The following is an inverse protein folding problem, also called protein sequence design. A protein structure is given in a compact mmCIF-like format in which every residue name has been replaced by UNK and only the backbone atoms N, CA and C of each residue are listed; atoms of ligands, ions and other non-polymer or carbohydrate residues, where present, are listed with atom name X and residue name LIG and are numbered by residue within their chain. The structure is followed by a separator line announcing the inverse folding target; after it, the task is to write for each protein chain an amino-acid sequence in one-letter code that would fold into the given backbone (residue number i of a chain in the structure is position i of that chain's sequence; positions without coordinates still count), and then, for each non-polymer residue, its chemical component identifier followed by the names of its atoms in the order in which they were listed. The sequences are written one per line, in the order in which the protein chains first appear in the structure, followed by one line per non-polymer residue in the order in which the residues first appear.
data_IF_368887320399
#
_entry.id   IF_368887320399
#
_cell.length_a   1.000
_cell.length_b   1.000
_cell.length_c   1.000
_cell.angle_alpha   90.00
_cell.angle_beta   90.00
_cell.angle_gamma   90.00
#
_symmetry.space_group_name_H-M   'P 1'
#
loop_
_entity.id
_entity.type
_entity.pdbx_description
1 polymer ?
#
# COMPACT_ATOMS: atom_id res chain seq x y z
N UNK A 1 4.63 -6.82 19.63
CA UNK A 1 6.08 -6.75 18.64
C UNK A 1 6.40 -7.80 19.72
N UNK A 2 7.65 -8.15 19.97
CA UNK A 2 8.74 -8.69 20.20
C UNK A 2 9.78 -8.07 19.57
N UNK A 3 10.93 -7.84 20.00
CA UNK A 3 12.32 -7.20 19.44
C UNK A 3 12.73 -9.06 18.29
N UNK A 4 12.51 -10.23 19.28
CA UNK A 4 12.70 -11.25 18.11
C UNK A 4 11.90 -11.39 17.33
N UNK A 5 10.78 -11.17 16.82
CA UNK A 5 9.53 -11.11 16.24
C UNK A 5 10.14 -9.80 14.88
N UNK A 6 10.89 -9.01 15.20
CA UNK A 6 11.55 -7.99 14.66
C UNK A 6 12.40 -8.32 13.89
N UNK A 7 13.48 -9.03 14.21
CA UNK A 7 14.55 -9.98 14.29
C UNK A 7 14.84 -10.29 13.45
N UNK A 8 13.29 -11.44 13.14
CA UNK A 8 13.05 -12.44 12.59
C UNK A 8 12.46 -12.02 11.21
N UNK A 9 11.54 -10.78 11.20
CA UNK A 9 11.25 -9.89 9.90
C UNK A 9 12.00 -9.25 9.37
N UNK A 10 13.03 -9.12 9.80
CA UNK A 10 14.14 -8.67 9.04
C UNK A 10 14.98 -9.24 8.13
N UNK A 11 14.93 -10.82 8.14
CA UNK A 11 15.32 -11.85 7.57
C UNK A 11 14.44 -11.73 6.16
N UNK A 12 13.37 -10.80 6.26
CA UNK A 12 12.40 -11.36 5.03
C UNK A 12 13.30 -10.86 3.86
N UNK A 13 12.99 -11.04 2.46
CA UNK A 13 13.68 -11.33 1.51
C UNK A 13 12.80 -10.20 0.44
N UNK A 14 11.62 -10.83 0.81
CA UNK A 14 10.55 -10.15 -0.57
C UNK A 14 9.01 -9.49 -0.22
N UNK A 15 9.28 -9.71 1.20
CA UNK A 15 7.78 -8.72 2.14
C UNK A 15 6.91 -9.97 2.51
N UNK A 16 6.67 -11.17 1.93
CA UNK A 16 6.00 -12.19 2.04
C UNK A 16 5.86 -12.57 3.89
N UNK A 17 6.74 -12.50 4.26
CA UNK A 17 6.53 -12.85 5.81
C UNK A 17 6.29 -11.60 6.42
N UNK A 18 6.65 -10.64 6.13
CA UNK A 18 6.13 -9.36 6.39
C UNK A 18 4.72 -9.00 6.32
N UNK A 19 4.18 -9.29 4.90
CA UNK A 19 2.68 -9.26 4.82
C UNK A 19 1.43 -10.47 5.49
N UNK A 20 2.41 -11.80 5.85
CA UNK A 20 1.74 -12.85 6.60
C UNK A 20 1.57 -12.26 8.01
N UNK A 21 3.06 -11.52 8.40
CA UNK A 21 2.82 -11.70 9.85
C UNK A 21 1.90 -10.34 10.29
N UNK A 22 1.32 -9.16 9.29
CA UNK A 22 0.17 -8.62 9.17
C UNK A 22 -0.62 -8.69 9.58
N UNK A 23 -1.62 -9.74 8.35
CA UNK A 23 -2.61 -10.58 8.68
C UNK A 23 -2.88 -11.59 9.67
N UNK A 24 -1.76 -12.03 10.08
CA UNK A 24 -2.29 -12.94 11.52
C UNK A 24 -2.59 -12.06 12.69
N UNK A 25 -2.09 -11.04 12.72
CA UNK A 25 -1.81 -9.91 13.95
C UNK A 25 -2.26 -8.58 13.83
N UNK A 26 -3.37 -8.54 13.29
CA UNK A 26 -3.95 -7.33 13.33
C UNK A 26 -4.66 -7.16 13.96
N UNK A 27 -4.93 -5.88 14.56
CA UNK A 27 -5.95 -6.03 15.71
C UNK A 27 -5.31 -6.66 17.04
N UNK A 28 -4.06 -6.74 17.30
CA UNK A 28 -3.08 -6.68 18.50
C UNK A 28 -2.64 -5.18 19.05
N UNK A 29 -3.04 -5.01 20.44
CA UNK A 29 -2.56 -3.73 20.89
C UNK A 29 -0.97 -3.75 20.69
N UNK A 30 -0.06 -4.46 20.61
CA UNK A 30 0.92 -4.39 20.64
C UNK A 30 2.06 -4.36 19.19
N UNK A 31 0.75 -4.64 18.34
CA UNK A 31 1.49 -4.50 16.79
C UNK A 31 1.95 -3.41 16.07
N UNK A 32 3.48 -3.07 16.05
CA UNK A 32 4.19 -1.96 15.30
C UNK A 32 3.89 -2.13 13.68
N UNK A 33 2.21 -1.65 13.30
CA UNK A 33 2.64 -1.77 12.04
C UNK A 33 3.02 -0.25 11.03
N UNK A 34 3.69 0.85 11.49
CA UNK A 34 4.86 1.57 11.34
C UNK A 34 5.96 0.68 10.83
N UNK A 35 6.43 -0.27 12.30
CA UNK A 35 7.83 -0.88 11.36
C UNK A 35 7.26 -1.77 10.36
N UNK A 36 6.15 -2.08 10.49
CA UNK A 36 6.06 -3.40 9.62
C UNK A 36 6.21 -2.99 7.99
N UNK A 37 5.36 -1.81 8.06
CA UNK A 37 5.25 -1.26 6.69
C UNK A 37 6.90 -0.49 6.12
N UNK A 38 7.49 0.11 6.63
CA UNK A 38 9.35 0.18 6.57
C UNK A 38 9.62 -1.22 6.32
N UNK A 39 9.70 -2.24 7.03
CA UNK A 39 10.30 -3.73 6.66
C UNK A 39 9.87 -3.70 5.00
N UNK A 40 8.49 -3.95 5.04
CA UNK A 40 8.04 -4.52 3.69
C UNK A 40 8.34 -3.47 2.50
N UNK A 41 8.35 -2.25 2.57
CA UNK A 41 9.07 -1.22 1.62
C UNK A 41 10.39 -1.10 1.33
N UNK A 42 11.40 -1.95 2.26
CA UNK A 42 12.33 -2.25 2.28
C UNK A 42 12.59 -3.62 1.48
N UNK A 43 11.67 -4.10 1.46
CA UNK A 43 12.06 -5.81 0.80
C UNK A 43 11.47 -6.44 -0.23
N UNK A 44 10.20 -5.24 -0.43
CA UNK A 44 9.18 -5.99 -1.83
C UNK A 44 9.73 -5.34 -3.13
N UNK A 45 10.99 -6.17 -3.75
CA UNK A 45 11.09 -5.16 -4.63
C UNK A 45 10.23 -4.52 -5.94
N UNK A 46 8.93 -5.19 -6.06
CA UNK A 46 7.95 -5.06 -7.11
C UNK A 46 6.63 -4.45 -6.81
N UNK A 47 6.48 -4.20 -5.57
CA UNK A 47 5.42 -3.62 -4.59
C UNK A 47 3.97 -4.36 -4.70
N UNK A 48 4.28 -5.67 -5.41
CA UNK A 48 3.10 -6.72 -4.88
C UNK A 48 2.76 -6.54 -3.57
N UNK A 49 3.25 -6.87 -2.46
CA UNK A 49 3.14 -6.88 -1.10
C UNK A 49 2.95 -5.59 -0.59
N UNK A 50 3.59 -4.75 -0.97
CA UNK A 50 2.65 -3.17 -0.16
C UNK A 50 1.13 -3.03 -0.98
N UNK A 51 1.07 -3.51 -2.33
CA UNK A 51 -0.11 -3.48 -2.73
C UNK A 51 -1.17 -4.20 -2.14
N UNK A 52 -0.52 -5.47 -1.24
CA UNK A 52 -1.55 -5.77 -1.53
C UNK A 52 -1.87 -5.88 0.08
N UNK A 53 -1.03 -5.48 1.08
CA UNK A 53 -1.20 -4.55 2.26
C UNK A 53 -1.54 -3.36 2.59
N UNK A 54 -1.84 -1.89 1.32
CA UNK A 54 -2.42 -1.17 1.41
C UNK A 54 -3.89 -1.19 1.31
N UNK A 55 -3.89 -2.42 0.75
CA UNK A 55 -5.60 -2.93 0.12
C UNK A 55 -6.20 -3.91 1.25
N UNK A 56 -5.23 -4.61 1.92
CA UNK A 56 -5.87 -5.05 3.03
C UNK A 56 -6.09 -4.47 4.48
N UNK A 57 -5.00 -3.33 4.82
CA UNK A 57 -5.13 -2.10 5.95
C UNK A 57 -6.33 -1.48 5.83
N UNK A 58 -6.78 -0.78 4.05
CA UNK A 58 -7.69 -0.21 3.69
C UNK A 58 -9.20 -0.63 3.91
N UNK A 59 -9.26 -2.13 3.73
CA UNK A 59 -11.00 -2.75 3.86
C UNK A 59 -10.71 -3.09 5.67
N UNK A 60 -9.68 -3.10 6.42
CA UNK A 60 -9.77 -3.27 7.95
C UNK A 60 -10.01 -1.75 8.46
N UNK A 61 -9.33 -0.98 8.26
CA UNK A 61 -10.09 0.32 8.92
C UNK A 61 -8.82 1.48 7.88
N UNK A 62 -9.80 2.14 6.85
CA UNK A 62 -9.05 3.20 5.96
C UNK A 62 -8.24 4.55 7.19
N UNK A 63 -9.41 4.49 8.12
CA UNK A 63 -9.07 5.87 8.86
C UNK A 63 -8.22 5.74 9.68
N UNK A 64 -7.92 4.78 10.43
CA UNK A 64 -7.49 4.24 11.44
C UNK A 64 -5.58 3.97 10.86
N UNK A 65 -5.45 3.18 10.01
CA UNK A 65 -4.36 3.23 9.09
C UNK A 65 -4.00 4.00 7.99
N UNK A 66 -4.26 5.44 8.23
CA UNK A 66 -4.55 6.15 6.72
C UNK A 66 -2.85 6.50 6.16
N UNK A 67 -2.15 6.66 7.40
CA UNK A 67 -0.63 7.29 7.26
C UNK A 67 -0.06 5.85 6.76
N UNK A 68 0.30 4.70 7.03
CA UNK A 68 0.68 4.05 6.59
C UNK A 68 -0.36 3.17 5.19
N UNK A 69 -1.59 3.05 4.63
CA UNK A 69 -1.93 3.02 4.10
C UNK A 69 -1.40 3.77 2.50
N UNK A 70 -0.96 5.34 2.82
CA UNK A 70 -0.36 6.17 1.72
C UNK A 70 1.15 5.80 1.66
N UNK A 71 1.61 5.37 2.71
CA UNK A 71 3.16 4.98 2.26
C UNK A 71 3.02 3.86 1.46
N UNK A 72 2.20 2.34 2.08
CA UNK A 72 2.69 1.06 1.05
C UNK A 72 1.86 1.59 -0.31
N UNK A 73 1.00 2.47 -0.97
CA UNK A 73 0.43 3.09 -2.31
C UNK A 73 2.06 3.88 -2.49
N UNK A 74 2.85 4.69 -2.05
CA UNK A 74 3.79 5.45 -2.75
C UNK A 74 4.94 4.69 -2.86
N UNK A 75 5.26 3.64 -1.89
CA UNK A 75 6.02 2.21 -2.21
C UNK A 75 5.49 1.45 -3.49
N UNK A 76 4.86 1.20 -3.70
CA UNK A 76 3.93 0.66 -4.95
C UNK A 76 4.33 1.13 -5.98
N UNK A 77 3.91 2.57 -6.03
CA UNK A 77 3.27 3.42 -7.45
C UNK A 77 5.31 3.37 -7.71
N UNK A 78 6.28 3.38 -6.54
CA UNK A 78 8.08 3.29 -7.21
C UNK A 78 7.76 2.40 -8.00
N UNK A 79 7.98 1.08 -7.24
CA UNK A 79 8.15 -0.24 -7.70
C UNK A 79 7.18 -0.97 -8.61
N UNK A 80 6.20 -0.59 -8.91
CA UNK A 80 5.31 -1.48 -9.82
C UNK A 80 5.69 -0.61 -11.76
N UNK A 81 6.76 -0.85 -11.64
CA UNK A 81 7.04 -0.45 -13.13
C UNK A 81 5.87 -1.08 -14.45
N UNK A 82 5.43 -2.42 -14.18
CA UNK A 82 4.82 -2.56 -15.35
C UNK A 82 3.10 -2.44 -15.13
N UNK A 83 2.93 -1.45 -14.12
CA UNK A 83 1.40 -1.37 -13.56
C UNK A 83 0.68 -2.25 -13.36
N UNK A 84 1.21 -3.51 -12.97
CA UNK A 84 0.30 -4.45 -12.50
C UNK A 84 -0.39 -4.67 -11.49
N UNK A 85 -0.31 -3.78 -10.49
CA UNK A 85 -0.74 -4.29 -9.08
C UNK A 85 -1.52 -2.41 -9.09
N UNK A 86 -1.54 -1.50 -9.96
CA UNK A 86 -1.49 0.29 -9.32
C UNK A 86 -3.43 -0.10 -10.52
N UNK A 87 -3.76 -0.48 -11.46
CA UNK A 87 -5.32 -0.67 -11.64
C UNK A 87 -6.19 -0.97 -10.34
N UNK A 88 -5.41 -2.30 -9.81
CA UNK A 88 -6.62 -2.82 -8.88
C UNK A 88 -6.76 -1.77 -7.62
N UNK A 89 -5.40 -1.36 -7.45
CA UNK A 89 -5.03 -0.39 -6.10
C UNK A 89 -5.94 0.78 -6.29
N UNK A 90 -6.17 1.31 -7.28
CA UNK A 90 -7.13 2.73 -7.47
C UNK A 90 -8.18 2.27 -7.33
N UNK A 91 -8.94 1.60 -7.87
CA UNK A 91 -10.60 0.62 -7.31
C UNK A 91 -10.44 0.55 -5.67
N UNK A 92 -9.81 -0.34 -5.29
CA UNK A 92 -9.53 -0.88 -4.25
C UNK A 92 -9.56 0.35 -2.61
N UNK A 93 -8.97 1.41 -3.10
CA UNK A 93 -8.61 2.67 -2.64
C UNK A 93 -9.54 3.50 -2.86
N UNK A 94 -9.96 3.75 -3.73
CA UNK A 94 -10.63 4.79 -4.62
C UNK A 94 -12.28 4.82 -4.95
N UNK A 95 -12.67 3.59 -4.74
CA UNK A 95 -13.79 3.01 -5.36
C UNK A 95 -13.79 3.07 -6.60
N UNK A 96 -14.85 1.89 -7.08
CA UNK A 96 -14.91 1.43 -8.76
C UNK A 96 -15.24 2.69 -9.08
N UNK A 97 -15.65 3.65 -8.71
CA UNK A 97 -16.66 5.20 -9.99
C UNK A 97 -15.59 6.10 -9.40
N UNK A 98 -14.28 5.75 -9.36
CA UNK A 98 -12.97 6.83 -9.32
C UNK A 98 -13.26 7.79 -10.89
N UNK A 99 -13.42 6.78 -11.42
CA UNK A 99 -13.16 7.98 -12.84
C UNK A 99 -13.99 8.90 -12.81
N UNK A 100 -15.06 8.93 -12.07
CA UNK A 100 -15.97 10.10 -12.25
C UNK A 100 -15.78 11.42 -11.29
N UNK A 101 -14.85 10.71 -10.82
CA UNK A 101 -14.62 11.61 -9.84
C UNK A 101 -12.83 12.08 -9.81
N UNK A 102 -12.00 11.67 -10.59
CA UNK A 102 -10.73 11.70 -11.22
C UNK A 102 -10.55 13.05 -10.84
N UNK A 103 -10.66 14.04 -11.31
CA UNK A 103 -10.66 15.45 -11.62
C UNK A 103 -10.20 15.60 -9.67
N UNK A 104 -11.38 15.92 -9.01
CA UNK A 104 -11.22 15.97 -7.77
C UNK A 104 -10.52 15.05 -7.10
N UNK A 105 -10.22 13.94 -7.07
CA UNK A 105 -9.20 13.22 -6.58
C UNK A 105 -8.22 13.57 -6.77
N UNK A 106 -7.65 13.71 -8.21
CA UNK A 106 -6.06 14.22 -8.52
C UNK A 106 -5.93 15.54 -8.17
N UNK A 107 -6.58 16.39 -7.55
CA UNK A 107 -6.31 17.67 -6.87
C UNK A 107 -6.37 17.61 -5.12
N UNK A 108 -6.87 16.53 -4.79
CA UNK A 108 -7.27 16.78 -3.23
C UNK A 108 -5.87 15.33 -2.81
N UNK A 109 -5.65 14.17 -3.58
CA UNK A 109 -4.80 13.21 -3.07
C UNK A 109 -3.38 13.00 -4.19
N UNK A 110 -2.50 12.83 -3.79
CA UNK A 110 -1.19 13.07 -4.56
C UNK A 110 -0.77 11.66 -4.86
N UNK A 111 -1.37 10.46 -4.36
CA UNK A 111 -1.09 8.93 -4.00
C UNK A 111 -1.96 9.00 -5.94
N UNK A 112 -2.82 9.34 -5.66
CA UNK A 112 -4.39 9.27 -6.75
C UNK A 112 -3.68 9.86 -7.89
N UNK A 113 -3.39 10.82 -7.79
CA UNK A 113 -2.91 11.45 -8.97
C UNK A 113 -1.67 10.77 -9.66
N UNK A 114 -0.89 10.28 -8.95
CA UNK A 114 0.32 9.88 -9.69
C UNK A 114 0.17 8.33 -10.12
N UNK A 115 -0.71 7.52 -9.58
CA UNK A 115 -1.29 6.31 -9.70
C UNK A 115 -2.13 6.73 -11.38
N UNK A 116 -3.06 7.69 -11.52
CA UNK A 116 -4.15 8.08 -12.43
C UNK A 116 -3.16 8.48 -13.69
N UNK A 117 -2.32 9.21 -13.29
CA UNK A 117 -1.46 9.82 -14.92
C UNK A 117 -0.31 8.73 -15.42
N UNK A 118 0.13 7.73 -14.57
CA UNK A 118 0.22 6.23 -14.85
C UNK A 118 -0.13 5.60 -15.84
N UNK A 119 -1.57 5.76 -15.07
CA UNK A 119 -2.79 4.69 -15.98
C UNK A 119 -2.53 4.97 -17.24
N UNK A 120 -3.09 6.80 -17.37
CA UNK A 120 -3.72 7.34 -18.54
C UNK A 120 -3.11 8.56 -18.51
N UNK A 121 -1.76 8.35 -19.46
CA UNK A 121 -1.02 9.45 -19.50
C UNK A 121 -0.83 10.11 -20.66
N UNK A 122 -1.87 10.07 -21.56
CA UNK A 122 -2.55 10.86 -22.17
C UNK A 122 -3.60 12.04 -21.65
N UNK A 123 -4.19 11.89 -20.22
CA UNK A 123 -5.04 12.14 -19.72
C UNK A 123 -4.86 13.57 -19.69
N UNK A 124 -5.89 14.69 -19.66
CA UNK A 124 -5.38 16.24 -19.63
C UNK A 124 -5.27 16.73 -18.05
N UNK A 125 -5.73 15.32 -16.74
CA UNK A 125 -5.53 15.66 -15.80
C UNK A 125 -4.54 15.38 -14.86
#
# INVERSE_FOLDING_TARGET
MTEEEKKHLTADTDGLLTYEFIANHIGTEDLDIHWLVENMERVDAQGQFTASAARYLNAIDAELYKGEISDLIASTIEKDREHRYLPTLLTSIYGDDYEQHAAELSLSDNNFRRIYKRLHPTSAL
#
